data_IF_754289876291
#
_entry.id   IF_754289876291
#
_cell.length_a   1.000
_cell.length_b   1.000
_cell.length_c   1.000
_cell.angle_alpha   90.00
_cell.angle_beta   90.00
_cell.angle_gamma   90.00
#
_symmetry.space_group_name_H-M   'P 1'
#
loop_
_entity.id
_entity.type
_entity.pdbx_description
1 polymer ?
#
# COMPACT_ATOMS: atom_id res chain seq x y z
N UNK A 1 8.15 10.43 25.61
CA UNK A 1 7.94 9.94 24.11
C UNK A 1 6.35 10.02 24.05
N UNK A 2 5.78 10.97 22.83
CA UNK A 2 4.63 11.16 22.35
C UNK A 2 3.88 10.18 21.51
N UNK A 3 2.43 10.47 22.15
CA UNK A 3 1.61 9.52 20.62
C UNK A 3 1.81 9.77 19.68
N UNK A 4 1.93 10.67 18.76
CA UNK A 4 2.47 11.22 17.45
C UNK A 4 3.95 9.90 17.16
N UNK A 5 4.85 9.28 18.46
CA UNK A 5 6.00 8.89 18.29
C UNK A 5 5.44 7.61 17.45
N UNK A 6 4.37 7.28 18.07
CA UNK A 6 3.96 5.51 18.07
C UNK A 6 2.82 5.27 17.21
N UNK A 7 2.41 6.22 16.63
CA UNK A 7 1.18 6.41 15.22
C UNK A 7 1.35 6.58 14.44
N UNK A 8 0.95 5.77 13.11
CA UNK A 8 0.96 6.57 11.65
C UNK A 8 -0.72 7.14 11.25
N UNK A 9 -0.34 8.65 10.64
CA UNK A 9 -1.47 9.38 10.53
C UNK A 9 -1.60 9.39 8.90
N UNK A 10 -2.95 8.87 8.61
CA UNK A 10 -2.85 8.52 7.48
C UNK A 10 -3.82 10.31 7.05
N UNK A 11 -2.51 10.34 5.31
CA UNK A 11 -1.97 11.32 4.88
C UNK A 11 -2.26 11.42 3.37
N UNK A 12 -2.69 11.80 2.47
CA UNK A 12 -2.76 12.24 1.35
C UNK A 12 -1.51 12.54 0.78
N UNK A 13 -0.61 12.46 -0.15
CA UNK A 13 0.83 12.79 -0.79
C UNK A 13 0.21 14.55 -0.98
N UNK A 14 -0.53 14.80 -2.01
CA UNK A 14 -0.84 15.96 -2.39
C UNK A 14 -0.89 17.30 -0.73
N UNK A 15 -1.69 16.17 0.18
CA UNK A 15 -1.79 17.36 1.73
C UNK A 15 -0.60 17.45 2.62
N UNK A 16 0.44 16.30 2.25
CA UNK A 16 1.54 16.40 2.49
C UNK A 16 2.53 16.88 2.19
N UNK A 17 2.60 17.31 1.14
CA UNK A 17 3.09 17.95 0.05
C UNK A 17 3.12 19.68 0.29
N UNK A 18 1.39 20.01 0.46
CA UNK A 18 0.87 21.42 0.96
C UNK A 18 1.73 21.79 2.27
N UNK A 19 1.36 20.64 3.28
CA UNK A 19 1.59 20.87 5.03
C UNK A 19 2.89 20.47 5.16
N UNK A 20 4.06 20.48 4.95
CA UNK A 20 5.69 19.39 5.39
C UNK A 20 5.78 20.11 6.31
N UNK A 21 5.75 21.53 6.40
CA UNK A 21 6.48 22.20 7.57
C UNK A 21 5.65 21.99 9.18
N UNK A 22 4.26 21.93 9.05
CA UNK A 22 3.31 21.54 9.95
C UNK A 22 3.61 20.39 10.55
N UNK A 23 3.82 19.19 9.44
CA UNK A 23 4.23 17.87 9.65
C UNK A 23 5.35 17.52 10.67
N UNK A 24 6.79 18.60 9.84
CA UNK A 24 7.97 18.43 10.95
C UNK A 24 7.86 19.05 11.80
N UNK A 25 7.34 20.25 12.36
CA UNK A 25 7.07 20.84 13.65
C UNK A 25 6.65 20.02 14.59
N UNK A 26 5.14 19.25 14.10
CA UNK A 26 5.00 18.39 15.27
C UNK A 26 5.46 17.26 15.75
N UNK A 27 6.16 16.77 14.82
CA UNK A 27 6.26 15.16 14.47
C UNK A 27 5.74 14.18 13.99
N UNK A 28 5.09 14.45 13.50
CA UNK A 28 3.84 13.72 13.02
C UNK A 28 4.37 12.19 12.09
N UNK A 29 4.23 11.10 12.03
CA UNK A 29 4.67 10.18 11.24
C UNK A 29 3.81 9.93 10.11
N UNK A 30 4.02 10.23 9.12
CA UNK A 30 2.63 10.09 7.92
C UNK A 30 2.88 8.77 7.65
N UNK A 31 1.32 8.34 7.34
CA UNK A 31 0.39 6.98 6.95
C UNK A 31 0.49 7.86 5.03
N UNK A 32 1.27 7.76 4.28
CA UNK A 32 1.33 8.57 3.13
C UNK A 32 0.37 7.77 2.19
N UNK A 33 -1.12 8.33 1.51
CA UNK A 33 -1.63 8.05 0.30
C UNK A 33 -1.70 7.88 -0.83
N UNK A 34 -1.72 7.75 -1.47
CA UNK A 34 -1.73 7.54 -3.06
C UNK A 34 -2.70 7.11 -4.07
N UNK A 35 -3.15 8.14 -4.76
CA UNK A 35 -4.14 7.66 -5.61
C UNK A 35 -3.93 7.45 -6.67
N UNK A 36 -4.36 6.98 -7.76
CA UNK A 36 -4.55 7.06 -9.24
C UNK A 36 -3.97 8.50 -9.66
N UNK A 37 -4.76 9.33 -9.24
CA UNK A 37 -4.47 10.51 -9.89
C UNK A 37 -3.16 11.29 -9.56
N UNK A 38 -2.58 10.78 -8.00
CA UNK A 38 -1.56 11.19 -7.63
C UNK A 38 -0.27 10.72 -8.57
N UNK A 39 -0.50 9.39 -8.60
CA UNK A 39 0.69 8.87 -9.03
C UNK A 39 0.53 9.18 -11.06
N UNK A 40 0.02 9.42 -11.49
CA UNK A 40 -0.49 10.18 -12.72
C UNK A 40 0.33 11.48 -12.95
N UNK A 41 0.44 12.28 -11.86
CA UNK A 41 0.85 13.23 -12.03
C UNK A 41 2.02 13.86 -10.47
N UNK A 42 3.01 13.11 -10.38
CA UNK A 42 3.70 13.25 -9.45
C UNK A 42 4.71 14.19 -9.31
N UNK A 43 4.38 15.36 -8.51
CA UNK A 43 5.91 16.31 -8.83
C UNK A 43 7.49 15.69 -8.62
N UNK A 44 8.03 14.84 -8.94
CA UNK A 44 9.03 13.71 -8.72
C UNK A 44 10.10 15.12 -8.05
N UNK A 45 10.65 15.87 -8.31
CA UNK A 45 11.31 17.38 -7.18
C UNK A 45 10.60 17.45 -5.74
N UNK A 46 9.88 17.99 -5.56
CA UNK A 46 9.48 17.85 -4.45
C UNK A 46 9.04 16.90 -3.54
N UNK A 47 8.68 15.97 -4.71
CA UNK A 47 8.52 14.26 -3.35
C UNK A 47 9.71 13.64 -3.07
N UNK A 48 10.65 13.87 -3.71
CA UNK A 48 12.32 13.42 -3.50
C UNK A 48 12.28 14.76 -2.12
N UNK A 49 12.66 15.86 -2.45
CA UNK A 49 13.01 16.70 -1.27
C UNK A 49 11.85 16.67 0.08
N UNK A 50 10.29 16.23 0.14
CA UNK A 50 9.72 15.71 1.32
C UNK A 50 10.36 14.81 1.79
N UNK A 51 10.28 13.51 0.66
CA UNK A 51 11.39 12.63 1.73
C UNK A 51 12.73 12.27 2.13
N UNK A 52 13.42 13.34 1.72
CA UNK A 52 14.83 13.75 2.29
C UNK A 52 14.51 14.46 3.61
N UNK A 53 13.26 15.48 3.78
CA UNK A 53 13.35 16.02 5.05
C UNK A 53 12.85 15.28 6.01
N UNK A 54 11.76 14.44 5.90
CA UNK A 54 11.24 13.64 6.62
C UNK A 54 12.44 12.79 7.06
N UNK A 55 12.93 12.22 6.33
CA UNK A 55 14.52 11.53 6.91
C UNK A 55 15.17 12.18 7.96
N UNK A 56 15.68 13.08 6.98
CA UNK A 56 16.21 14.45 7.98
C UNK A 56 15.98 14.55 9.48
N UNK A 57 14.44 14.42 9.75
CA UNK A 57 14.54 14.13 10.79
C UNK A 57 13.30 13.14 11.73
N UNK A 58 14.17 12.27 11.07
CA UNK A 58 13.84 10.80 11.74
C UNK A 58 12.37 10.60 11.85
N UNK A 59 11.36 10.85 10.68
CA UNK A 59 9.88 11.23 11.00
C UNK A 59 10.00 9.53 10.16
N UNK A 60 9.33 8.39 10.37
CA UNK A 60 9.11 7.35 10.02
C UNK A 60 7.87 7.59 9.18
N UNK A 61 7.31 6.91 7.98
CA UNK A 61 6.51 6.66 7.26
C UNK A 61 5.84 5.40 6.74
N UNK A 62 4.46 5.29 6.34
CA UNK A 62 4.12 4.08 5.90
C UNK A 62 3.74 4.34 4.54
N UNK A 63 3.13 3.93 3.94
CA UNK A 63 2.25 4.00 2.67
C UNK A 63 0.88 3.82 3.04
N UNK A 64 0.00 3.69 2.18
CA UNK A 64 -1.13 3.15 1.81
C UNK A 64 -1.24 3.03 0.15
N UNK A 65 -1.82 2.27 -0.44
CA UNK A 65 -1.22 2.06 -1.67
C UNK A 65 -2.60 2.33 -2.00
N UNK A 66 -3.02 3.47 -3.85
CA UNK A 66 -4.49 2.87 -4.39
C UNK A 66 -5.25 1.49 -4.34
N UNK A 67 -6.64 2.06 -4.27
CA UNK A 67 -7.58 1.17 -4.09
C UNK A 67 -8.95 1.15 -4.95
N UNK A 68 -9.40 2.41 -5.10
CA UNK A 68 -10.29 2.62 -5.81
C UNK A 68 -10.33 2.29 -7.44
N UNK A 69 -11.35 1.33 -7.89
CA UNK A 69 -11.55 0.64 -9.17
C UNK A 69 -10.86 -0.17 -9.65
N UNK A 70 -9.44 -0.21 -8.24
CA UNK A 70 -8.39 -1.79 -8.40
C UNK A 70 -8.63 -2.77 -8.05
N UNK A 71 -8.85 -4.03 -8.82
CA UNK A 71 -8.74 -5.20 -8.00
C UNK A 71 -7.05 -6.58 -8.74
N UNK A 72 -6.82 -6.70 -7.54
CA UNK A 72 -5.22 -7.54 -7.61
C UNK A 72 -6.29 -9.56 -8.08
N UNK A 73 -7.34 -9.56 -7.71
CA UNK A 73 -8.37 -10.74 -7.81
C UNK A 73 -8.95 -10.46 -9.07
N UNK A 74 -8.85 -9.58 -10.01
CA UNK A 74 -9.59 -9.30 -11.15
C UNK A 74 -9.95 -10.99 -11.93
N UNK A 75 -11.03 -11.27 -12.19
CA UNK A 75 -11.10 -12.47 -13.39
C UNK A 75 -10.87 -11.59 -14.58
N UNK A 76 -11.16 -10.38 -15.25
CA UNK A 76 -10.26 -9.83 -16.20
C UNK A 76 -9.32 -9.35 -16.18
N UNK A 77 -8.21 -9.86 -17.21
CA UNK A 77 -6.59 -9.75 -17.22
C UNK A 77 -6.19 -8.44 -17.14
N UNK A 78 -6.73 -7.27 -18.12
CA UNK A 78 -6.67 -5.79 -18.36
C UNK A 78 -7.10 -5.17 -17.15
N UNK A 79 -8.11 -5.18 -16.09
CA UNK A 79 -8.06 -4.38 -14.53
C UNK A 79 -6.96 -5.62 -13.83
N UNK A 80 -6.65 -6.80 -13.83
CA UNK A 80 -5.04 -7.19 -13.00
C UNK A 80 -4.27 -6.14 -13.44
N UNK A 81 -4.01 -6.70 -14.51
CA UNK A 81 -2.52 -5.40 -15.31
C UNK A 81 -2.55 -4.57 -15.03
N UNK A 82 -3.58 -3.56 -14.76
CA UNK A 82 -3.38 -2.25 -14.40
C UNK A 82 -3.54 -2.07 -13.11
N UNK A 83 -4.08 -2.76 -12.19
CA UNK A 83 -4.05 -3.00 -10.94
C UNK A 83 -2.22 -3.03 -10.37
N UNK A 84 -1.73 -4.60 -11.16
CA UNK A 84 -0.22 -4.76 -11.05
C UNK A 84 0.55 -2.91 -11.17
N UNK A 85 0.34 -2.07 -12.46
CA UNK A 85 0.58 -1.53 -13.02
C UNK A 85 0.47 -0.24 -11.69
N UNK A 86 -0.58 -0.03 -10.83
CA UNK A 86 -0.74 1.13 -9.81
C UNK A 86 0.11 0.45 -8.43
N UNK A 87 0.49 -0.91 -8.32
CA UNK A 87 1.02 -1.21 -6.88
C UNK A 87 2.54 -1.15 -7.46
N UNK A 88 2.85 -1.34 -8.62
CA UNK A 88 4.28 -0.86 -9.02
C UNK A 88 5.03 0.53 -8.75
N UNK A 89 3.36 1.65 -9.30
CA UNK A 89 4.21 2.90 -9.03
C UNK A 89 4.29 3.31 -7.85
N UNK A 90 3.68 2.78 -6.66
CA UNK A 90 3.68 2.91 -5.24
C UNK A 90 4.97 2.72 -4.81
N UNK A 91 5.59 0.94 -5.33
CA UNK A 91 6.59 0.32 -5.33
C UNK A 91 7.84 1.28 -5.53
N UNK A 92 7.77 2.18 -6.80
CA UNK A 92 9.22 2.99 -7.20
C UNK A 92 9.35 3.99 -6.28
N UNK A 93 8.40 4.51 -5.42
CA UNK A 93 8.54 5.73 -4.17
C UNK A 93 9.31 4.97 -3.43
N UNK A 94 9.73 3.70 -3.03
CA UNK A 94 10.62 2.99 -1.80
C UNK A 94 11.33 3.62 -1.80
N UNK A 95 12.43 3.75 -2.38
CA UNK A 95 14.27 3.76 -2.34
C UNK A 95 14.29 5.23 -1.82
N UNK A 96 13.17 6.42 -1.87
CA UNK A 96 13.38 7.53 -1.62
C UNK A 96 12.47 7.98 0.07
N UNK A 97 11.81 6.98 0.03
CA UNK A 97 11.11 7.52 1.80
C UNK A 97 11.35 6.18 2.32
N UNK A 98 11.47 4.97 2.01
CA UNK A 98 11.89 3.43 3.13
C UNK A 98 10.64 3.47 3.88
N UNK A 99 10.07 3.31 3.26
CA UNK A 99 8.63 3.21 4.53
C UNK A 99 8.71 1.95 5.03
N UNK A 100 7.97 2.06 6.34
CA UNK A 100 7.93 0.94 7.15
C UNK A 100 7.26 -0.61 6.67
N UNK A 101 6.59 0.04 5.83
CA UNK A 101 5.42 -0.88 5.47
C UNK A 101 4.28 -0.60 4.25
N UNK A 102 4.06 -1.08 3.15
CA UNK A 102 3.19 -0.65 2.56
C UNK A 102 1.76 -1.57 2.64
N UNK A 103 0.62 -0.66 2.95
CA UNK A 103 -1.24 -1.14 2.83
C UNK A 103 -1.72 -1.34 1.93
N UNK A 104 -2.33 -2.18 1.44
CA UNK A 104 -2.76 -2.54 0.08
C UNK A 104 -3.96 -3.32 0.54
N UNK A 105 -4.84 -3.10 -0.40
CA UNK A 105 -6.95 -3.74 0.01
C UNK A 105 -6.52 -4.75 -1.44
N UNK A 106 -6.52 -6.33 -0.54
CA UNK A 106 -6.97 -7.58 -1.02
C UNK A 106 -8.28 -7.64 -2.27
N UNK A 107 -9.18 -6.83 -2.46
CA UNK A 107 -9.90 -6.55 -3.54
C UNK A 107 -11.07 -7.38 -4.05
N UNK A 108 -11.07 -8.39 -2.40
CA UNK A 108 -12.25 -9.40 -2.97
C UNK A 108 -13.69 -8.58 -2.48
N UNK A 109 -14.54 -9.17 -2.78
CA UNK A 109 -16.21 -8.52 -2.56
C UNK A 109 -17.10 -9.81 -3.04
N UNK A 110 -17.53 -10.28 -2.02
CA UNK A 110 -18.70 -11.72 -2.28
C UNK A 110 -19.44 -11.28 -3.82
N UNK A 111 -20.08 -10.22 -3.90
CA UNK A 111 -20.89 -9.80 -4.86
C UNK A 111 -20.00 -9.69 -6.41
N UNK A 112 -18.79 -9.50 -6.45
CA UNK A 112 -18.10 -9.26 -7.61
C UNK A 112 -17.42 -10.80 -7.99
N UNK A 113 -16.89 -11.37 -6.94
CA UNK A 113 -16.80 -12.89 -6.94
C UNK A 113 -17.96 -14.16 -7.05
N UNK A 114 -18.68 -14.17 -7.30
CA UNK A 114 -20.35 -14.27 -6.95
C UNK A 114 -20.06 -15.79 -5.24
N UNK A 115 -19.34 -15.32 -4.74
CA UNK A 115 -19.13 -16.21 -3.52
C UNK A 115 -17.70 -17.30 -3.57
N UNK A 116 -17.15 -17.17 -4.89
CA UNK A 116 -15.92 -17.75 -5.05
C UNK A 116 -14.70 -17.40 -4.54
N UNK A 117 -14.46 -17.25 -3.42
CA UNK A 117 -13.32 -17.13 -2.80
C UNK A 117 -12.07 -17.82 -3.05
N UNK A 118 -11.98 -19.08 -3.96
CA UNK A 118 -10.85 -20.07 -4.81
C UNK A 118 -10.37 -19.31 -6.23
N UNK A 119 -11.39 -18.58 -6.85
CA UNK A 119 -11.04 -18.24 -8.02
C UNK A 119 -10.22 -16.48 -7.55
N UNK A 120 -11.17 -16.05 -6.85
CA UNK A 120 -10.47 -14.91 -6.60
C UNK A 120 -8.93 -14.66 -5.65
N UNK A 121 -8.54 -16.14 -4.78
CA UNK A 121 -7.12 -16.61 -4.13
C UNK A 121 -6.44 -16.92 -5.60
N UNK A 122 -7.34 -17.54 -6.33
CA UNK A 122 -5.76 -18.16 -7.81
C UNK A 122 -5.63 -16.76 -8.90
N UNK A 123 -6.34 -16.05 -9.29
CA UNK A 123 -6.57 -14.65 -9.46
C UNK A 123 -5.59 -13.58 -8.55
N UNK A 124 -5.59 -13.64 -7.68
CA UNK A 124 -5.03 -12.68 -7.18
C UNK A 124 -3.41 -13.24 -6.78
N UNK A 125 -3.18 -14.46 -6.92
CA UNK A 125 -1.69 -14.93 -6.81
C UNK A 125 -0.66 -14.41 -7.79
N UNK A 126 -1.70 -14.01 -9.02
CA UNK A 126 -0.89 -13.54 -10.37
C UNK A 126 -0.11 -11.90 -10.17
N UNK A 127 -0.95 -11.51 -9.21
CA UNK A 127 -0.66 -9.75 -8.76
C UNK A 127 0.19 -9.89 -6.98
N UNK A 128 0.22 -10.89 -6.58
CA UNK A 128 0.68 -10.43 -5.40
C UNK A 128 1.97 -11.01 -5.25
N UNK A 129 2.78 -12.41 -6.25
CA UNK A 129 3.78 -13.14 -5.40
C UNK A 129 4.95 -12.48 -6.49
N UNK A 130 4.41 -11.40 -7.61
CA UNK A 130 5.76 -10.53 -8.19
C UNK A 130 5.69 -9.67 -7.51
N UNK A 131 5.07 -8.92 -6.79
CA UNK A 131 4.70 -7.76 -5.92
C UNK A 131 5.67 -8.16 -4.54
N UNK A 132 5.64 -9.51 -3.99
CA UNK A 132 6.09 -9.75 -2.70
C UNK A 132 7.36 -10.11 -3.13
N UNK A 133 7.79 -10.49 -4.33
CA UNK A 133 9.23 -11.03 -4.53
C UNK A 133 9.92 -9.41 -4.80
N UNK A 134 9.32 -8.21 -5.76
CA UNK A 134 9.60 -7.48 -5.26
C UNK A 134 9.82 -6.39 -4.13
N UNK A 135 8.76 -6.70 -3.13
CA UNK A 135 9.11 -6.16 -1.71
C UNK A 135 10.10 -7.30 -1.14
N UNK A 136 10.80 -8.07 -1.14
CA UNK A 136 11.83 -8.81 -0.58
C UNK A 136 12.94 -8.12 -1.20
N UNK A 137 12.82 -7.96 -2.38
CA UNK A 137 14.62 -7.48 -3.46
C UNK A 137 14.57 -5.66 -2.78
N UNK A 138 13.77 -5.13 -2.11
CA UNK A 138 13.64 -3.59 -2.09
C UNK A 138 13.61 -3.57 -0.16
N UNK A 139 13.43 -4.74 0.46
CA UNK A 139 13.49 -4.59 1.97
C UNK A 139 12.08 -4.50 2.68
N UNK A 140 11.04 -4.25 1.74
CA UNK A 140 10.22 -3.70 2.69
C UNK A 140 9.11 -4.33 3.06
N UNK A 141 8.08 -4.28 4.00
CA UNK A 141 6.84 -5.21 4.31
C UNK A 141 5.54 -4.95 3.69
N UNK A 142 5.00 -5.76 2.50
CA UNK A 142 3.47 -5.51 2.42
C UNK A 142 2.63 -6.18 3.46
N UNK A 143 1.39 -5.13 3.56
CA UNK A 143 0.49 -5.56 4.28
C UNK A 143 -1.24 -5.66 3.57
N UNK A 144 -1.57 -6.50 3.69
CA UNK A 144 -3.37 -6.51 3.09
C UNK A 144 -4.01 -5.92 4.38
N UNK A 145 -5.11 -5.19 4.13
CA UNK A 145 -6.19 -4.39 4.84
C UNK A 145 -7.73 -5.61 4.38
N UNK A 146 -8.07 -5.87 5.44
CA UNK A 146 -9.60 -6.20 5.87
C UNK A 146 -10.39 -4.47 5.29
N UNK A 147 -11.16 -5.10 4.10
CA UNK A 147 -12.32 -4.05 3.76
C UNK A 147 -13.51 -4.78 3.67
N UNK A 148 -14.03 -5.61 2.62
CA UNK A 148 -15.01 -6.34 2.63
C UNK A 148 -15.70 -8.13 3.14
N UNK A 149 -14.48 -8.42 3.59
CA UNK A 149 -14.16 -9.60 3.68
C UNK A 149 -14.95 -9.78 4.61
N UNK A 150 -15.89 -10.77 4.91
CA UNK A 150 -16.90 -11.04 6.15
C UNK A 150 -16.28 -11.80 7.04
N UNK A 151 -15.17 -12.69 6.92
CA UNK A 151 -14.68 -13.42 8.17
C UNK A 151 -12.82 -13.33 7.87
N UNK A 152 -11.96 -13.58 8.81
CA UNK A 152 -10.71 -13.34 8.50
C UNK A 152 -9.95 -14.61 7.66
N UNK A 153 -10.93 -15.75 7.65
CA UNK A 153 -10.87 -17.03 6.61
C UNK A 153 -10.50 -16.73 5.93
N UNK A 154 -10.68 -15.80 4.91
CA UNK A 154 -10.71 -15.31 3.32
C UNK A 154 -9.37 -14.99 3.21
N UNK A 155 -9.22 -13.83 3.48
CA UNK A 155 -7.67 -13.47 3.63
C UNK A 155 -6.28 -14.22 4.12
N UNK A 156 -6.96 -15.09 5.35
CA UNK A 156 -5.88 -16.22 5.65
C UNK A 156 -5.87 -16.98 4.23
N UNK A 157 -6.54 -17.18 3.21
CA UNK A 157 -6.49 -18.24 2.19
C UNK A 157 -5.45 -17.26 1.17
N UNK A 158 -5.52 -16.62 1.23
CA UNK A 158 -4.23 -15.54 0.37
C UNK A 158 -3.14 -15.40 1.01
N UNK A 159 -2.54 -14.94 2.23
CA UNK A 159 -1.75 -14.98 2.98
C UNK A 159 -0.70 -16.18 3.04
N UNK A 160 -1.85 -17.38 3.10
CA UNK A 160 -1.09 -18.65 3.55
C UNK A 160 -0.71 -18.98 1.81
N UNK A 161 -1.56 -18.89 0.95
CA UNK A 161 -0.68 -19.44 -0.95
C UNK A 161 -0.08 -18.34 -1.06
N UNK A 162 0.28 -16.96 -0.55
CA UNK A 162 1.78 -16.49 -1.19
C UNK A 162 2.42 -17.01 0.19
N UNK A 163 2.64 -17.26 0.87
CA UNK A 163 3.71 -18.07 2.31
C UNK A 163 5.07 -17.23 2.10
N UNK A 164 4.84 -15.77 2.58
CA UNK A 164 6.38 -14.67 2.81
C UNK A 164 6.11 -14.37 3.67
N UNK A 165 7.40 -14.07 4.68
CA UNK A 165 7.61 -13.06 5.59
C UNK A 165 7.37 -11.36 5.18
N UNK A 166 7.57 -10.97 3.87
CA UNK A 166 7.28 -9.94 3.57
C UNK A 166 5.79 -9.25 3.09
N UNK A 167 5.01 -10.28 3.27
CA UNK A 167 3.50 -10.18 3.12
C UNK A 167 2.59 -10.31 4.60
N UNK A 168 2.15 -9.54 5.43
CA UNK A 168 1.16 -9.15 6.44
C UNK A 168 0.05 -8.93 6.39
N UNK A 169 -0.59 -9.07 7.58
CA UNK A 169 -1.72 -8.45 7.67
C UNK A 169 -1.83 -6.76 8.42
N UNK A 170 -3.09 -6.38 7.80
CA UNK A 170 -3.39 -4.91 8.38
C UNK A 170 -4.56 -4.68 8.90
N UNK A 171 -4.80 -4.81 10.18
CA UNK A 171 -6.51 -5.12 10.78
C UNK A 171 -6.95 -3.38 10.61
N UNK A 172 -7.87 -3.18 9.75
CA UNK A 172 -8.81 -2.14 10.07
C UNK A 172 -9.89 -2.40 10.75
#
# INVERSE_FOLDING_TARGET
MGILEKVQVNLPLPLLLKNLSGVLAIGLQPEIYFSGATLDHLPWQEVKKVAQQLSQKNISVTFHAPFMDLSPGAVDDKIREITAFRFNQVMDLVPYFHPRAIIFHPGYDRWRFDDDVALWVTNSLLTWRPLVERAETLAVKLALENVFEENPSILKKLLQAVHSPFLGYCLD
#
